data_IF_813129111388
#
_entry.id   IF_813129111388
#
_cell.length_a   1.000
_cell.length_b   1.000
_cell.length_c   1.000
_cell.angle_alpha   90.00
_cell.angle_beta   90.00
_cell.angle_gamma   90.00
#
_symmetry.space_group_name_H-M   'P 1'
#
loop_
_entity.id
_entity.type
_entity.pdbx_description
1 polymer ?
#
# COMPACT_ATOMS: atom_id res chain seq x y z
N UNK A 1 12.29 27.34 26.89
CA UNK A 1 12.03 26.87 25.67
C UNK A 1 12.02 25.08 25.69
N UNK A 2 10.70 24.97 25.88
CA UNK A 2 10.30 23.51 26.18
C UNK A 2 10.91 22.91 25.12
N UNK A 3 11.88 21.78 25.24
CA UNK A 3 12.30 21.35 23.62
C UNK A 3 10.80 20.27 23.59
N UNK A 4 10.36 20.36 22.05
CA UNK A 4 9.60 20.06 21.29
C UNK A 4 9.71 18.60 21.06
N UNK A 5 8.68 17.70 22.16
CA UNK A 5 9.28 16.24 21.58
C UNK A 5 8.88 15.62 20.12
N UNK A 6 9.89 15.14 19.63
CA UNK A 6 9.74 13.88 18.88
C UNK A 6 8.42 12.96 18.27
N UNK A 7 7.92 13.09 17.36
CA UNK A 7 6.85 11.89 17.10
C UNK A 7 7.57 10.53 16.78
N UNK A 8 8.45 10.21 15.79
CA UNK A 8 9.79 8.90 15.64
C UNK A 8 11.22 9.73 15.53
N UNK A 9 11.74 8.80 15.54
CA UNK A 9 13.43 9.09 14.85
C UNK A 9 13.80 10.13 13.77
N UNK A 10 12.27 9.40 12.86
CA UNK A 10 12.46 9.81 11.56
C UNK A 10 11.65 10.84 10.82
N UNK A 11 10.78 11.30 12.14
CA UNK A 11 9.71 12.61 11.86
C UNK A 11 10.85 13.77 12.66
N UNK A 12 10.73 14.86 11.59
CA UNK A 12 11.24 16.04 11.90
C UNK A 12 10.48 16.54 13.42
N UNK A 13 10.89 17.18 14.03
CA UNK A 13 10.39 17.83 15.15
C UNK A 13 8.96 18.21 15.05
N UNK A 14 8.12 18.01 15.98
CA UNK A 14 7.05 18.48 16.01
C UNK A 14 6.90 20.36 16.02
N UNK A 15 6.37 21.21 14.92
CA UNK A 15 6.30 22.65 14.92
C UNK A 15 5.37 23.52 15.95
N UNK A 16 4.00 23.28 15.76
CA UNK A 16 2.70 23.07 16.41
C UNK A 16 2.31 22.25 17.02
N UNK A 17 1.45 22.90 18.05
CA UNK A 17 0.80 22.60 19.05
C UNK A 17 -0.67 21.22 18.65
N UNK A 18 -1.09 20.94 17.36
CA UNK A 18 -1.50 19.94 16.60
C UNK A 18 -0.96 18.95 16.24
N UNK A 19 0.66 19.16 15.68
CA UNK A 19 1.34 17.80 15.61
C UNK A 19 1.90 17.40 17.07
N UNK A 20 1.98 18.42 18.34
CA UNK A 20 2.25 17.79 19.45
C UNK A 20 1.32 17.05 19.73
N UNK A 21 -0.54 17.35 19.85
CA UNK A 21 -1.40 16.43 20.02
C UNK A 21 -1.65 15.10 19.87
N UNK A 22 -1.28 15.71 18.28
CA UNK A 22 -1.46 13.99 17.71
C UNK A 22 -0.39 13.45 18.28
N UNK A 23 0.64 13.98 18.36
CA UNK A 23 2.02 12.57 18.87
C UNK A 23 1.45 12.18 19.76
N UNK A 24 0.87 12.92 21.02
CA UNK A 24 0.58 11.85 22.35
C UNK A 24 -0.63 11.40 22.13
N UNK A 25 -1.71 11.72 21.22
CA UNK A 25 -2.77 10.88 20.94
C UNK A 25 -1.93 9.54 20.35
N UNK A 26 -1.56 9.64 19.37
CA UNK A 26 -1.13 8.66 19.03
C UNK A 26 -0.15 7.18 19.93
N UNK A 27 0.55 8.20 20.85
CA UNK A 27 1.35 7.56 21.95
C UNK A 27 0.49 6.69 23.28
N UNK A 28 -0.30 7.72 23.10
CA UNK A 28 -1.27 6.72 24.21
C UNK A 28 -2.23 6.08 23.77
N UNK A 29 -2.61 5.65 22.19
CA UNK A 29 -3.63 4.78 21.72
C UNK A 29 -2.05 3.16 22.06
N UNK A 30 -1.08 3.88 21.37
CA UNK A 30 0.35 2.50 21.96
C UNK A 30 -0.02 2.40 23.19
N UNK A 31 0.22 2.94 23.95
CA UNK A 31 0.55 2.33 25.25
C UNK A 31 -0.85 1.72 26.11
N UNK A 32 -1.95 2.40 25.53
CA UNK A 32 -3.51 1.45 25.82
C UNK A 32 -3.47 -0.01 25.58
N UNK A 33 -3.45 0.21 23.88
CA UNK A 33 -2.85 -1.38 23.51
C UNK A 33 -2.09 -2.43 24.25
N UNK A 34 -1.12 -1.79 24.37
CA UNK A 34 0.41 -2.77 25.03
C UNK A 34 -0.64 -3.33 25.99
N UNK A 35 -1.00 -2.41 27.28
CA UNK A 35 -1.92 -2.60 28.58
C UNK A 35 -3.00 -3.20 28.13
N UNK A 36 -3.68 -3.68 27.02
CA UNK A 36 -4.99 -4.41 26.60
C UNK A 36 -4.24 -5.77 26.30
N UNK A 37 -2.90 -6.20 25.53
CA UNK A 37 -2.28 -7.00 25.20
C UNK A 37 -1.59 -7.62 26.36
N UNK A 38 -1.12 -7.24 27.23
CA UNK A 38 -0.57 -7.78 28.81
C UNK A 38 -1.72 -8.32 29.54
N UNK A 39 -2.88 -7.67 30.03
CA UNK A 39 -3.72 -7.68 30.45
C UNK A 39 -3.96 -9.29 30.18
N UNK A 40 -4.53 -9.20 28.38
CA UNK A 40 -5.11 -10.62 28.13
C UNK A 40 -4.11 -12.01 27.83
N UNK A 41 -2.77 -11.12 28.03
CA UNK A 41 -1.59 -12.51 28.34
C UNK A 41 -1.41 -13.00 29.67
N UNK A 42 -1.67 -11.83 30.86
CA UNK A 42 -1.36 -12.37 31.62
C UNK A 42 -2.67 -13.16 32.25
N UNK A 43 -4.22 -12.97 31.78
CA UNK A 43 -5.43 -13.91 31.81
C UNK A 43 -5.02 -14.94 31.46
N UNK A 44 -4.30 -15.09 29.88
CA UNK A 44 -3.93 -16.60 29.52
C UNK A 44 -2.69 -17.22 30.16
N UNK A 45 -2.43 -16.93 31.22
CA UNK A 45 -1.32 -17.65 32.25
C UNK A 45 -2.20 -17.97 33.42
N UNK A 46 -2.85 -16.90 33.58
CA UNK A 46 -3.76 -17.54 34.78
C UNK A 46 -4.61 -18.74 34.45
N UNK A 47 -5.03 -18.77 33.45
CA UNK A 47 -6.38 -19.38 32.99
C UNK A 47 -5.03 -21.05 32.66
N UNK A 48 -4.26 -20.59 31.79
CA UNK A 48 -3.20 -22.04 32.14
C UNK A 48 -2.75 -22.72 32.88
N UNK A 49 -2.41 -21.90 33.82
CA UNK A 49 -2.10 -22.08 35.20
C UNK A 49 -2.81 -22.90 36.36
N UNK A 50 -4.22 -22.28 36.19
CA UNK A 50 -5.29 -22.76 36.76
C UNK A 50 -5.66 -24.22 36.18
N UNK A 51 -6.00 -24.27 34.70
CA UNK A 51 -5.84 -25.73 34.00
C UNK A 51 -5.22 -26.73 34.74
N UNK A 52 -3.98 -26.11 34.54
CA UNK A 52 -2.54 -27.27 34.51
C UNK A 52 -2.99 -27.81 36.31
N UNK A 53 -3.58 -26.71 37.21
CA UNK A 53 -3.76 -27.17 38.76
C UNK A 53 -4.89 -28.00 38.61
N UNK A 54 -5.69 -27.52 38.21
CA UNK A 54 -7.40 -28.07 38.38
C UNK A 54 -8.46 -27.85 37.27
N UNK A 55 -8.60 -28.56 36.05
CA UNK A 55 -9.19 -28.60 35.44
C UNK A 55 -10.57 -28.41 35.58
N UNK A 56 -11.00 -29.09 36.74
CA UNK A 56 -12.50 -28.92 37.05
C UNK A 56 -12.93 -27.31 37.76
N UNK A 57 -11.72 -26.33 38.10
CA UNK A 57 -11.98 -25.29 38.93
C UNK A 57 -12.00 -24.48 37.52
N UNK A 58 -11.00 -24.61 36.25
CA UNK A 58 -11.23 -23.97 35.15
C UNK A 58 -12.42 -23.87 34.03
N UNK A 59 -12.78 -25.19 34.64
CA UNK A 59 -13.88 -25.43 33.22
C UNK A 59 -15.30 -24.90 33.99
N UNK A 60 -15.81 -24.78 35.93
CA UNK A 60 -16.45 -24.16 36.27
C UNK A 60 -16.12 -22.60 36.47
N UNK A 61 -15.35 -22.14 35.67
CA UNK A 61 -15.17 -20.44 35.66
C UNK A 61 -15.51 -20.30 34.43
N UNK A 62 -15.24 -20.73 33.61
CA UNK A 62 -15.80 -21.17 32.22
C UNK A 62 -17.63 -20.77 31.99
N UNK A 63 -17.72 -21.66 32.87
CA UNK A 63 -19.26 -22.18 32.37
C UNK A 63 -20.16 -21.54 33.82
N UNK A 64 -19.29 -20.32 34.37
CA UNK A 64 -20.28 -19.29 35.13
C UNK A 64 -20.50 -17.90 34.49
N UNK A 65 -20.25 -17.82 33.78
CA UNK A 65 -20.41 -16.68 32.70
C UNK A 65 -21.88 -17.12 32.00
N UNK A 66 -22.53 -15.96 31.90
CA UNK A 66 -24.05 -16.33 31.29
C UNK A 66 -23.90 -16.86 29.79
N UNK A 67 -24.27 -17.84 30.04
CA UNK A 67 -23.85 -18.44 28.09
C UNK A 67 -26.30 -18.68 28.44
N UNK A 68 -26.04 -17.92 27.49
CA UNK A 68 -27.47 -18.75 27.15
C UNK A 68 -27.47 -20.28 26.37
N UNK A 69 -27.32 -21.29 27.59
CA UNK A 69 -27.52 -22.46 27.16
C UNK A 69 -28.41 -22.77 26.24
N UNK A 70 -28.52 -23.05 24.86
CA UNK A 70 -29.56 -24.02 24.74
C UNK A 70 -28.90 -24.94 24.61
N UNK A 71 -29.85 -26.40 24.98
CA UNK A 71 -29.43 -27.15 25.49
C UNK A 71 -29.76 -28.84 24.50
N UNK A 72 -29.83 -27.74 23.13
CA UNK A 72 -30.45 -29.36 22.49
C UNK A 72 -28.86 -28.85 21.50
N UNK A 73 -27.92 -30.23 21.13
CA UNK A 73 -27.04 -30.42 20.32
C UNK A 73 -27.72 -30.79 18.92
N UNK A 74 -26.67 -29.38 17.83
CA UNK A 74 -27.59 -29.51 16.58
C UNK A 74 -27.89 -30.68 16.09
N UNK A 75 -29.09 -31.05 15.22
CA UNK A 75 -28.88 -32.70 14.79
C UNK A 75 -27.69 -32.29 13.46
N UNK A 76 -27.46 -33.62 12.81
CA UNK A 76 -26.09 -33.52 12.09
C UNK A 76 -26.94 -32.42 10.40
N UNK A 77 -28.32 -32.81 10.20
CA UNK A 77 -28.64 -31.63 9.23
C UNK A 77 -28.90 -30.33 9.75
N UNK A 78 -29.11 -29.90 10.83
CA UNK A 78 -29.42 -28.42 11.06
C UNK A 78 -27.66 -27.42 10.86
N UNK A 79 -26.51 -28.58 11.15
CA UNK A 79 -25.45 -28.49 10.80
C UNK A 79 -25.21 -28.44 9.46
N UNK A 80 -25.04 -29.02 8.58
CA UNK A 80 -24.86 -29.58 7.12
C UNK A 80 -26.35 -28.06 6.38
N UNK A 81 -27.58 -27.92 7.30
CA UNK A 81 -28.08 -26.50 6.46
C UNK A 81 -27.29 -25.15 6.86
N UNK A 82 -26.81 -24.89 7.85
CA UNK A 82 -26.22 -23.40 8.34
C UNK A 82 -25.04 -23.60 7.37
N UNK A 83 -23.90 -25.08 7.58
CA UNK A 83 -23.01 -24.52 6.86
C UNK A 83 -23.02 -24.57 5.17
N UNK A 84 -23.90 -25.16 4.94
CA UNK A 84 -24.34 -25.50 3.55
C UNK A 84 -24.94 -23.87 2.89
N UNK A 85 -25.13 -23.52 3.55
CA UNK A 85 -26.46 -22.11 3.15
C UNK A 85 -25.14 -20.88 3.24
N UNK A 86 -23.85 -21.17 3.99
CA UNK A 86 -22.76 -20.14 4.28
C UNK A 86 -21.81 -20.33 3.59
N UNK A 87 -21.27 -21.64 2.97
CA UNK A 87 -20.21 -21.80 1.72
C UNK A 87 -20.84 -22.25 0.59
N UNK A 88 -22.27 -22.53 0.56
CA UNK A 88 -23.16 -22.98 -0.72
C UNK A 88 -24.02 -22.21 -1.77
N UNK A 89 -22.58 -21.05 -2.28
CA UNK A 89 -23.10 -20.10 -3.53
C UNK A 89 -22.71 -20.73 -4.87
N UNK A 90 -23.43 -21.67 -5.53
CA UNK A 90 -22.64 -22.16 -6.69
C UNK A 90 -23.10 -20.89 -7.27
N UNK A 91 -21.97 -19.99 -7.51
CA UNK A 91 -22.27 -19.02 -8.83
C UNK A 91 -22.63 -19.66 -10.03
N UNK A 92 -23.27 -19.80 -10.61
CA UNK A 92 -23.65 -19.84 -12.20
C UNK A 92 -22.69 -18.97 -13.08
N UNK A 93 -22.38 -19.46 -13.61
CA UNK A 93 -22.16 -18.15 -15.14
C UNK A 93 -22.60 -18.02 -15.70
N UNK A 94 -23.45 -17.18 -15.68
CA UNK A 94 -24.45 -16.27 -16.45
C UNK A 94 -24.03 -16.18 -18.03
N UNK A 95 -24.21 -17.51 -18.76
CA UNK A 95 -23.54 -16.86 -20.05
C UNK A 95 -24.86 -16.71 -21.34
N UNK A 96 -25.65 -16.20 -20.77
CA UNK A 96 -26.89 -15.46 -20.92
C UNK A 96 -27.08 -13.95 -20.67
N UNK A 97 -26.24 -13.55 -19.68
CA UNK A 97 -26.40 -12.20 -19.45
C UNK A 97 -26.59 -11.12 -20.84
N UNK A 98 -27.48 -10.43 -20.63
CA UNK A 98 -27.41 -9.68 -22.07
C UNK A 98 -25.98 -8.65 -22.19
N UNK A 99 -25.73 -8.25 -21.44
CA UNK A 99 -24.21 -7.02 -21.48
C UNK A 99 -23.05 -8.23 -22.15
N UNK A 100 -23.43 -9.18 -22.65
CA UNK A 100 -22.16 -9.66 -23.14
C UNK A 100 -22.74 -9.68 -24.79
N UNK A 101 -23.91 -10.38 -25.02
CA UNK A 101 -24.83 -10.00 -26.48
C UNK A 101 -24.47 -8.57 -26.69
N UNK A 102 -24.55 -7.61 -25.64
CA UNK A 102 -24.79 -6.53 -26.16
C UNK A 102 -22.90 -6.04 -26.56
N UNK A 103 -22.32 -6.01 -25.74
CA UNK A 103 -20.68 -6.30 -26.61
C UNK A 103 -20.32 -6.78 -27.49
N UNK A 104 -20.61 -7.89 -27.41
CA UNK A 104 -20.29 -8.52 -28.83
C UNK A 104 -21.00 -7.90 -29.68
N UNK A 105 -22.11 -7.12 -29.74
CA UNK A 105 -22.65 -5.97 -30.61
C UNK A 105 -21.87 -4.92 -31.28
N UNK A 106 -21.00 -4.66 -30.07
CA UNK A 106 -20.51 -3.33 -29.94
C UNK A 106 -19.00 -3.79 -30.63
N UNK A 107 -18.60 -4.81 -30.42
CA UNK A 107 -17.55 -5.79 -31.09
C UNK A 107 -17.46 -5.77 -32.66
N UNK A 108 -18.72 -6.20 -33.06
CA UNK A 108 -19.05 -6.07 -34.95
C UNK A 108 -18.60 -5.14 -35.38
N UNK A 109 -18.63 -3.38 -34.76
CA UNK A 109 -18.49 -2.27 -35.62
C UNK A 109 -16.90 -2.08 -35.42
N UNK A 110 -16.08 -2.79 -34.77
CA UNK A 110 -14.56 -2.95 -35.00
C UNK A 110 -13.91 -3.28 -35.41
N UNK A 111 -13.28 -2.95 -36.66
CA UNK A 111 -12.50 -3.50 -37.63
C UNK A 111 -11.48 -3.95 -36.62
N UNK A 112 -10.97 -4.89 -36.80
CA UNK A 112 -9.65 -5.72 -36.14
C UNK A 112 -8.56 -5.00 -36.58
N UNK A 113 -7.27 -4.44 -36.04
CA UNK A 113 -6.58 -3.47 -36.06
C UNK A 113 -5.40 -4.73 -36.77
N UNK A 114 -5.20 -4.65 -38.55
CA UNK A 114 -4.37 -5.25 -38.51
C UNK A 114 -2.95 -5.18 -38.55
N UNK A 115 -2.55 -6.23 -37.79
CA UNK A 115 -1.36 -6.36 -37.50
C UNK A 115 -0.42 -6.66 -38.74
N UNK A 116 0.28 -5.49 -38.54
CA UNK A 116 1.71 -4.85 -39.59
C UNK A 116 2.98 -5.52 -38.91
N UNK A 117 3.92 -6.40 -39.15
CA UNK A 117 5.14 -6.26 -38.40
C UNK A 117 5.80 -4.81 -38.84
N UNK A 118 6.86 -4.81 -37.91
CA UNK A 118 7.36 -3.95 -38.03
C UNK A 118 8.31 -3.92 -39.04
N UNK A 119 9.02 -2.75 -39.89
CA UNK A 119 10.37 -3.19 -40.28
C UNK A 119 11.22 -2.75 -39.40
N UNK A 120 12.27 -3.03 -39.66
CA UNK A 120 14.04 -3.10 -38.99
C UNK A 120 14.39 -1.44 -39.18
N UNK A 121 14.31 -0.81 -40.35
CA UNK A 121 13.99 0.66 -40.33
C UNK A 121 13.62 1.61 -39.42
N UNK A 122 11.92 0.75 -39.29
CA UNK A 122 11.19 1.84 -38.96
C UNK A 122 11.10 1.67 -37.00
N UNK A 123 11.90 0.44 -36.53
CA UNK A 123 12.41 -0.08 -34.86
C UNK A 123 14.09 1.26 -35.14
N UNK A 124 14.75 1.54 -35.96
CA UNK A 124 15.94 2.19 -35.93
C UNK A 124 15.65 3.52 -36.04
N UNK A 125 14.38 3.98 -36.59
CA UNK A 125 14.48 5.24 -36.53
C UNK A 125 13.68 6.06 -35.69
N UNK A 126 12.86 5.09 -34.61
CA UNK A 126 12.42 4.84 -33.20
C UNK A 126 13.61 5.16 -32.59
N UNK A 127 14.50 4.30 -32.36
CA UNK A 127 15.46 4.33 -31.73
C UNK A 127 17.12 5.36 -31.74
N UNK A 128 16.82 5.84 -33.05
CA UNK A 128 18.28 7.09 -32.60
C UNK A 128 18.10 8.46 -32.04
N UNK A 129 17.49 8.52 -31.06
CA UNK A 129 17.02 9.62 -30.31
C UNK A 129 17.76 10.05 -29.43
N UNK A 130 18.33 8.75 -28.66
CA UNK A 130 19.54 8.91 -27.38
C UNK A 130 20.48 8.01 -28.35
N UNK A 131 21.79 8.18 -29.39
CA UNK A 131 22.50 7.48 -28.87
C UNK A 131 23.27 7.11 -27.86
N UNK A 132 22.69 5.41 -27.16
CA UNK A 132 23.56 4.88 -26.10
C UNK A 132 24.73 4.06 -26.14
N UNK A 133 25.94 3.92 -25.65
CA UNK A 133 27.26 2.96 -25.29
C UNK A 133 26.99 1.41 -26.06
N UNK A 134 25.65 1.60 -25.42
CA UNK A 134 25.30 0.09 -25.78
C UNK A 134 25.05 -0.36 -27.51
N UNK A 135 24.70 0.87 -28.30
CA UNK A 135 24.27 1.30 -29.57
C UNK A 135 25.43 1.33 -29.83
N UNK A 136 25.94 2.24 -29.72
CA UNK A 136 27.27 2.37 -30.26
C UNK A 136 28.74 1.16 -30.28
N UNK A 137 28.29 0.51 -28.85
CA UNK A 137 29.27 -1.00 -29.16
C UNK A 137 28.93 -2.18 -29.77
N UNK A 138 27.75 -2.19 -30.04
CA UNK A 138 26.89 -3.44 -30.51
C UNK A 138 26.26 -3.18 -32.00
N UNK A 139 25.37 -2.35 -32.03
CA UNK A 139 24.82 -1.75 -33.49
C UNK A 139 25.98 -1.08 -34.47
N UNK A 140 26.75 0.01 -33.91
CA UNK A 140 27.50 0.47 -34.64
C UNK A 140 29.53 -0.12 -34.50
N UNK A 141 28.82 -1.24 -34.05
CA UNK A 141 30.42 -2.29 -33.99
C UNK A 141 31.92 -1.33 -33.53
N UNK A 142 31.43 0.08 -32.87
CA UNK A 142 32.21 0.41 -32.49
C UNK A 142 33.17 -0.15 -31.47
N UNK A 143 33.98 -1.06 -31.55
CA UNK A 143 34.95 -1.65 -30.47
C UNK A 143 35.59 -1.10 -29.08
N UNK A 144 36.13 -0.11 -29.94
CA UNK A 144 36.56 1.42 -29.24
C UNK A 144 35.88 1.53 -27.70
N UNK A 145 34.36 1.20 -27.90
CA UNK A 145 33.67 1.97 -27.04
C UNK A 145 33.14 1.17 -26.14
N UNK A 146 32.99 1.52 -24.66
CA UNK A 146 32.49 0.77 -23.65
C UNK A 146 30.83 0.80 -23.84
N UNK A 147 30.73 -0.56 -23.32
CA UNK A 147 28.79 -0.41 -23.37
C UNK A 147 28.21 0.02 -21.88
N UNK A 148 29.37 0.63 -20.86
CA UNK A 148 28.78 1.19 -19.92
C UNK A 148 28.59 2.18 -19.44
N UNK A 149 27.35 2.43 -18.57
CA UNK A 149 26.90 3.73 -18.12
C UNK A 149 27.74 4.92 -18.03
N UNK A 150 27.48 5.35 -19.31
CA UNK A 150 28.37 7.30 -19.10
C UNK A 150 27.97 7.68 -17.90
N UNK A 151 27.17 7.43 -17.02
CA UNK A 151 27.11 8.28 -15.94
C UNK A 151 27.43 7.59 -14.50
N UNK A 152 28.67 6.70 -15.02
CA UNK A 152 29.50 5.79 -13.81
C UNK A 152 29.17 4.44 -13.16
N UNK A 153 27.86 4.11 -13.82
CA UNK A 153 27.06 2.61 -12.74
C UNK A 153 27.70 1.57 -13.98
N UNK A 154 27.77 0.66 -13.02
CA UNK A 154 28.29 -0.45 -13.59
C UNK A 154 27.12 -1.48 -14.84
N UNK A 155 26.31 -1.05 -14.67
CA UNK A 155 25.10 -1.20 -15.79
C UNK A 155 25.33 -1.50 -17.05
N UNK A 156 24.66 -1.96 -18.42
CA UNK A 156 25.12 -1.71 -19.51
C UNK A 156 24.22 -0.34 -19.81
N UNK A 157 24.49 0.62 -20.40
CA UNK A 157 24.15 1.91 -21.01
C UNK A 157 22.70 1.61 -22.48
N UNK A 158 21.95 0.98 -21.94
CA UNK A 158 20.21 0.52 -22.72
C UNK A 158 19.23 1.90 -22.64
N UNK A 159 18.63 2.37 -23.73
CA UNK A 159 17.49 3.45 -23.78
C UNK A 159 16.98 3.27 -22.69
N UNK A 160 16.36 2.27 -22.26
CA UNK A 160 15.65 2.03 -21.02
C UNK A 160 16.79 1.96 -19.39
N UNK A 161 17.99 1.94 -19.19
CA UNK A 161 18.89 2.24 -18.79
C UNK A 161 18.83 3.64 -18.38
N UNK A 162 19.32 4.49 -19.32
CA UNK A 162 19.52 5.87 -19.64
C UNK A 162 18.25 6.78 -19.43
N UNK A 163 16.75 6.32 -19.46
CA UNK A 163 15.17 6.87 -18.65
C UNK A 163 14.91 6.41 -17.85
N UNK A 164 15.20 5.35 -17.53
CA UNK A 164 14.81 4.55 -16.14
C UNK A 164 15.33 3.63 -15.68
N UNK A 165 16.17 3.42 -15.73
CA UNK A 165 17.69 2.25 -15.08
C UNK A 165 18.49 2.41 -14.26
N UNK A 166 19.13 4.18 -14.65
CA UNK A 166 20.65 4.53 -14.35
C UNK A 166 20.50 4.36 -13.02
N UNK A 167 21.11 3.90 -11.92
CA UNK A 167 21.38 3.90 -10.43
C UNK A 167 21.99 5.33 -10.12
N UNK A 168 22.41 5.55 -11.04
CA UNK A 168 23.01 7.06 -10.93
C UNK A 168 22.30 8.35 -10.52
N UNK A 169 20.89 8.05 -11.30
CA UNK A 169 19.39 9.05 -10.79
C UNK A 169 18.51 8.48 -10.01
N UNK A 170 19.14 7.37 -9.67
CA UNK A 170 18.15 6.33 -8.76
C UNK A 170 17.37 7.37 -7.37
N UNK A 171 18.46 7.66 -7.02
CA UNK A 171 18.36 8.42 -5.48
C UNK A 171 17.67 9.52 -5.60
N UNK A 172 18.24 10.62 -6.64
CA UNK A 172 17.46 11.84 -6.53
C UNK A 172 15.89 11.68 -7.03
N UNK A 173 16.12 11.69 -9.05
CA UNK A 173 15.44 12.04 -9.69
C UNK A 173 13.77 10.99 -9.53
N UNK A 174 14.12 9.97 -8.97
CA UNK A 174 13.15 8.59 -8.90
C UNK A 174 12.97 9.19 -7.44
N UNK A 175 13.28 9.96 -6.51
CA UNK A 175 12.49 10.44 -5.11
C UNK A 175 11.80 11.54 -5.35
N UNK A 176 12.06 12.14 -6.39
CA UNK A 176 11.21 13.67 -6.78
C UNK A 176 10.23 13.65 -7.51
N UNK A 177 10.04 12.20 -8.62
CA UNK A 177 9.22 11.99 -9.41
C UNK A 177 8.17 11.25 -8.76
N UNK A 178 8.71 10.26 -7.37
CA UNK A 178 7.91 9.63 -6.60
C UNK A 178 7.07 10.96 -5.74
N UNK A 179 8.12 11.64 -5.30
CA UNK A 179 7.12 12.63 -4.20
C UNK A 179 6.55 13.64 -5.27
N UNK A 180 6.37 14.11 -6.31
CA UNK A 180 5.41 14.89 -6.81
C UNK A 180 4.36 14.03 -7.21
N UNK A 181 4.23 12.99 -7.47
CA UNK A 181 3.07 12.14 -7.67
C UNK A 181 2.67 11.83 -6.63
N UNK A 182 3.02 11.60 -5.40
CA UNK A 182 2.58 11.52 -4.54
C UNK A 182 1.58 12.89 -3.50
N UNK A 183 2.39 14.26 -3.84
CA UNK A 183 1.75 15.71 -3.87
C UNK A 183 0.60 15.18 -4.84
N UNK A 184 0.72 15.54 -5.90
CA UNK A 184 -0.34 15.82 -6.73
C UNK A 184 -1.62 15.07 -6.24
N UNK A 185 -1.50 13.51 -5.51
CA UNK A 185 -2.41 12.77 -5.04
C UNK A 185 -2.83 13.33 -3.52
N UNK A 186 -2.16 13.65 -2.98
CA UNK A 186 -2.21 14.05 -1.68
C UNK A 186 -3.27 15.09 -1.45
N UNK A 187 -3.40 16.29 -2.51
CA UNK A 187 -3.77 17.18 -2.80
C UNK A 187 -5.58 17.35 -3.44
N UNK A 188 -5.70 15.87 -4.01
CA UNK A 188 -6.35 15.67 -4.97
C UNK A 188 -7.69 14.98 -3.31
N UNK A 189 -7.03 14.37 -2.90
CA UNK A 189 -7.34 14.13 -1.55
C UNK A 189 -8.25 14.79 -0.64
N UNK A 190 -7.00 15.91 -0.45
CA UNK A 190 -7.75 16.94 0.52
C UNK A 190 -8.52 17.66 -0.09
N UNK A 191 -9.02 17.67 -1.38
CA UNK A 191 -9.72 18.65 -2.00
C UNK A 191 -11.12 17.83 -2.12
N UNK A 192 -11.02 16.68 -2.22
CA UNK A 192 -11.72 15.42 -2.31
C UNK A 192 -12.47 15.81 -1.10
N UNK A 193 -11.98 15.39 0.28
CA UNK A 193 -12.48 15.71 1.49
C UNK A 193 -12.67 16.98 2.28
N UNK A 194 -12.56 17.54 1.73
CA UNK A 194 -12.81 18.88 2.15
C UNK A 194 -11.96 19.27 3.05
N UNK A 195 -10.76 19.05 3.11
CA UNK A 195 -9.63 19.29 3.83
C UNK A 195 -8.46 20.64 3.64
N UNK A 196 -9.14 21.25 2.22
CA UNK A 196 -8.48 22.20 1.54
C UNK A 196 -10.16 23.20 1.00
N UNK A 197 -9.83 24.21 0.85
CA UNK A 197 -11.04 25.37 -0.02
C UNK A 197 -10.95 25.08 -1.56
N UNK A 198 -9.25 25.24 -2.05
CA UNK A 198 -9.34 25.10 -3.52
C UNK A 198 -7.88 24.49 -3.98
N UNK A 199 -7.75 23.99 -4.65
CA UNK A 199 -6.47 23.48 -5.53
C UNK A 199 -5.98 24.86 -5.96
N UNK A 200 -4.09 24.56 -5.51
CA UNK A 200 -2.77 25.33 -6.54
C UNK A 200 -2.47 24.31 -7.46
N UNK A 201 -1.89 24.97 -8.14
CA UNK A 201 -0.40 24.35 -9.04
C UNK A 201 0.27 23.58 -8.40
N UNK A 202 0.45 22.39 -9.00
CA UNK A 202 0.84 21.40 -8.15
C UNK A 202 2.06 21.61 -7.89
N UNK A 203 3.39 22.82 -8.85
CA UNK A 203 4.81 23.33 -7.89
C UNK A 203 4.56 24.34 -6.82
N UNK A 204 3.36 24.45 -6.62
CA UNK A 204 3.21 25.28 -5.68
C UNK A 204 2.49 24.94 -4.64
N UNK A 205 2.34 23.46 -4.52
CA UNK A 205 1.72 22.72 -3.40
C UNK A 205 3.29 21.75 -2.58
N UNK A 206 2.42 22.41 -1.06
CA UNK A 206 3.29 22.24 -0.14
C UNK A 206 2.46 21.48 1.14
N UNK A 207 2.31 19.89 0.90
CA UNK A 207 1.63 19.11 1.71
C UNK A 207 1.82 19.21 3.03
N UNK A 208 0.79 19.71 4.28
CA UNK A 208 0.90 19.42 5.15
C UNK A 208 1.14 17.69 5.90
N UNK A 209 1.76 17.59 6.78
CA UNK A 209 1.71 16.39 7.64
C UNK A 209 0.68 15.44 8.21
N UNK A 210 -0.20 16.71 8.31
CA UNK A 210 -1.74 16.47 9.11
C UNK A 210 -2.65 17.67 8.32
N UNK A 211 -3.51 16.76 7.73
CA UNK A 211 -4.78 17.48 7.62
C UNK A 211 -6.08 16.70 8.58
N UNK A 212 -6.74 17.62 9.13
CA UNK A 212 -8.01 17.20 9.80
C UNK A 212 -9.12 17.96 9.92
N UNK A 213 -10.19 17.27 9.07
CA UNK A 213 -11.99 17.68 9.88
C UNK A 213 -12.40 16.98 10.85
N UNK A 214 -14.07 17.03 10.64
CA UNK A 214 -14.84 16.69 11.55
C UNK A 214 -15.06 15.16 11.50
N UNK A 215 -14.74 14.76 10.29
CA UNK A 215 -14.91 13.22 9.45
C UNK A 215 -13.70 12.54 9.25
N UNK A 216 -12.93 13.39 8.90
CA UNK A 216 -11.37 12.69 7.62
C UNK A 216 -10.09 13.11 8.55
N UNK A 217 -9.18 12.41 8.61
CA UNK A 217 -7.84 12.66 8.55
C UNK A 217 -6.67 12.39 7.58
N UNK A 218 -5.92 13.25 7.43
CA UNK A 218 -5.10 12.89 5.79
C UNK A 218 -3.78 13.04 6.77
N UNK A 219 -2.76 12.09 6.46
CA UNK A 219 -1.07 11.67 6.90
C UNK A 219 -0.78 11.97 6.00
N UNK A 220 0.61 12.48 5.49
CA UNK A 220 1.56 12.73 4.76
C UNK A 220 2.75 12.37 5.27
N UNK A 221 3.16 11.65 4.77
CA UNK A 221 4.93 11.40 4.87
C UNK A 221 5.45 11.11 6.63
N UNK A 222 4.74 10.53 7.03
CA UNK A 222 4.38 10.17 9.00
C UNK A 222 3.98 8.63 9.25
N UNK A 223 5.04 8.97 10.04
CA UNK A 223 5.56 7.46 10.95
C UNK A 223 4.23 7.39 11.46
N UNK A 224 3.62 5.98 11.21
CA UNK A 224 2.41 5.23 12.38
C UNK A 224 3.47 4.79 13.36
N UNK A 225 3.46 5.34 14.71
CA UNK A 225 3.32 4.34 15.67
C UNK A 225 2.56 3.14 16.03
N UNK A 226 3.64 2.45 16.04
CA UNK A 226 2.90 0.76 16.28
C UNK A 226 3.34 -0.06 18.29
N UNK A 227 2.20 -0.58 18.77
CA UNK A 227 3.04 -1.46 19.39
C UNK A 227 3.98 -2.49 19.11
N UNK A 228 3.71 -2.72 18.21
CA UNK A 228 4.83 -3.87 17.96
C UNK A 228 5.64 -3.48 16.87
N UNK A 229 6.70 -3.88 16.34
CA UNK A 229 8.07 -3.66 15.86
C UNK A 229 7.45 -3.59 14.34
N UNK A 230 7.32 -2.73 13.80
CA UNK A 230 6.86 -2.70 12.29
C UNK A 230 8.17 -2.31 11.21
N UNK A 231 8.68 -3.31 10.11
CA UNK A 231 9.73 -2.63 9.41
C UNK A 231 9.37 -1.65 8.53
N UNK A 232 8.48 -1.59 7.75
CA UNK A 232 8.04 -0.60 6.99
C UNK A 232 6.71 0.13 7.49
N UNK A 233 6.69 1.40 8.61
CA UNK A 233 5.43 1.89 8.95
C UNK A 233 5.50 3.38 8.56
N UNK A 234 5.82 3.73 7.40
CA UNK A 234 5.67 5.34 7.11
C UNK A 234 5.37 5.04 5.57
N UNK A 235 4.25 5.24 5.52
CA UNK A 235 3.52 5.00 4.32
C UNK A 235 3.65 6.47 3.47
N UNK A 236 3.43 6.54 1.93
CA UNK A 236 3.01 8.23 1.91
C UNK A 236 2.22 8.89 2.24
N UNK A 237 0.99 8.19 2.23
CA UNK A 237 -0.08 8.95 2.43
C UNK A 237 -1.05 7.87 3.72
N UNK A 238 -1.91 8.48 4.32
CA UNK A 238 -2.97 8.28 5.24
C UNK A 238 -4.00 8.54 4.97
N UNK A 239 -5.13 8.00 5.08
CA UNK A 239 -6.66 8.51 5.17
C UNK A 239 -7.05 8.08 6.11
N UNK A 240 -7.83 8.48 7.07
CA UNK A 240 -8.82 8.19 7.82
C UNK A 240 -9.92 8.73 8.31
N UNK A 241 -11.20 7.42 7.20
CA UNK A 241 -12.15 7.71 7.81
C UNK A 241 -12.69 7.61 9.26
N UNK A 242 -13.07 9.14 10.15
CA UNK A 242 -13.54 8.37 11.44
C UNK A 242 -14.89 8.12 11.30
N UNK A 243 -15.83 8.48 10.67
CA UNK A 243 -17.48 7.75 10.48
C UNK A 243 -17.60 6.38 10.21
N UNK A 244 -16.69 6.21 9.39
CA UNK A 244 -16.73 4.77 9.41
C UNK A 244 -15.39 3.52 9.52
N UNK A 245 -14.91 4.65 10.36
CA UNK A 245 -13.78 3.90 11.06
C UNK A 245 -12.83 2.76 10.19
N UNK A 246 -12.33 3.84 8.81
CA UNK A 246 -11.70 3.14 7.76
C UNK A 246 -10.95 3.79 7.91
N UNK A 247 -9.56 3.10 7.68
CA UNK A 247 -7.91 3.57 7.60
C UNK A 247 -7.28 2.86 5.88
N UNK A 248 -6.90 3.67 5.29
CA UNK A 248 -6.20 3.36 4.11
C UNK A 248 -5.28 4.09 4.08
N UNK A 249 -4.12 3.28 3.43
CA UNK A 249 -2.78 3.34 3.19
C UNK A 249 -2.42 3.48 1.63
N UNK A 250 -1.74 4.43 1.25
CA UNK A 250 -1.73 4.67 0.02
C UNK A 250 -0.09 4.92 -0.21
N UNK A 251 0.46 3.60 -0.77
CA UNK A 251 1.84 4.01 -0.52
C UNK A 251 1.83 4.21 -2.85
N UNK A 252 2.91 5.21 -3.18
CA UNK A 252 3.29 5.18 -4.39
C UNK A 252 4.08 4.82 -4.98
N UNK A 253 4.54 4.23 -6.42
CA UNK A 253 5.93 3.32 -6.65
C UNK A 253 5.40 3.89 -8.48
N UNK A 254 6.51 4.75 -9.14
CA UNK A 254 7.07 4.89 -10.02
C UNK A 254 8.18 3.86 -10.51
N UNK A 255 7.73 2.22 -10.63
CA UNK A 255 8.62 1.34 -11.01
C UNK A 255 9.02 2.06 -12.73
N UNK A 256 10.06 1.58 -12.99
CA UNK A 256 9.87 1.49 -14.57
C UNK A 256 9.90 0.01 -14.91
N UNK A 257 8.91 -0.05 -16.31
CA UNK A 257 8.59 -1.56 -16.93
C UNK A 257 8.76 -2.92 -16.91
N UNK A 258 10.14 -2.75 -16.30
CA UNK A 258 10.78 -3.71 -16.39
C UNK A 258 10.91 -4.78 -15.21
N UNK A 259 10.55 -3.47 -14.17
CA UNK A 259 10.82 -4.10 -12.77
C UNK A 259 9.48 -3.95 -11.70
N UNK A 260 8.34 -4.01 -12.78
CA UNK A 260 7.14 -3.56 -11.98
C UNK A 260 7.10 -5.09 -11.50
N UNK A 261 7.05 -6.45 -11.75
CA UNK A 261 6.67 -7.49 -10.88
C UNK A 261 7.90 -7.76 -9.54
N UNK A 262 8.76 -7.04 -9.78
CA UNK A 262 9.51 -7.56 -8.67
C UNK A 262 9.15 -6.69 -7.76
N UNK A 263 9.05 -5.54 -7.65
CA UNK A 263 8.79 -4.38 -7.11
C UNK A 263 7.44 -4.60 -6.69
N UNK A 264 5.87 -5.36 -7.51
CA UNK A 264 5.01 -5.70 -6.81
C UNK A 264 5.09 -6.97 -5.66
N UNK A 265 5.71 -8.09 -5.89
CA UNK A 265 5.94 -8.96 -5.50
C UNK A 265 6.58 -8.40 -3.97
N UNK A 266 7.79 -7.36 -3.92
CA UNK A 266 8.39 -6.84 -2.78
C UNK A 266 7.14 -6.22 -1.63
N UNK A 267 6.20 -5.16 -2.38
CA UNK A 267 5.58 -4.83 -1.96
C UNK A 267 4.19 -5.46 -0.94
N UNK A 268 3.91 -6.74 -1.99
CA UNK A 268 3.05 -7.44 -1.32
C UNK A 268 3.40 -8.62 -0.24
N UNK A 269 4.63 -8.56 -0.43
CA UNK A 269 5.33 -9.71 0.39
C UNK A 269 5.51 -8.78 2.65
N UNK A 270 5.52 -7.24 1.50
CA UNK A 270 5.73 -6.57 2.87
C UNK A 270 4.36 -6.29 3.69
N UNK A 271 3.38 -6.25 3.29
CA UNK A 271 2.23 -6.19 3.78
C UNK A 271 1.56 -7.00 4.52
N UNK A 272 2.32 -8.09 3.95
CA UNK A 272 1.42 -9.80 4.42
C UNK A 272 2.14 -10.28 5.93
N UNK A 273 2.97 -9.62 6.36
CA UNK A 273 3.57 -9.95 7.89
C UNK A 273 2.51 -8.98 9.15
#
# INVERSE_FOLDING_TARGET
>A
MQRLHHHSHQDATNINEWQCLDTLKQKLSVYTQRLKRYKASSHRKHDNALFQRSEKAFYRKLSSEPQEKSKTVPTKDQVEEFWGKQFGSTAYYNKCAGWITDEEAKSHYCNPMQYRAYTKQEIVDIDQVIPTNNYKRFILKNLQQSDKCRYGCQDSETIQHVTGGCQAFAPTDYKERHDIAAKIIHQELAYKFKLIECKLQYYKYTPQCVLENDKYKLYWDRTVLTDQYIKQNRPDIIIVDKDAQKVTLIDVAIPNSNNLTYKHNEKVANTGS
#
